data_IF_098652666253
#
_entry.id   IF_098652666253
#
_cell.length_a   1.000
_cell.length_b   1.000
_cell.length_c   1.000
_cell.angle_alpha   90.00
_cell.angle_beta   90.00
_cell.angle_gamma   90.00
#
_symmetry.space_group_name_H-M   'P 1'
#
loop_
_entity.id
_entity.type
_entity.pdbx_description
1 polymer ?
#
# COMPACT_ATOMS: atom_id res chain seq x y z
N UNK A 1 1.09 -16.10 0.41
CA UNK A 1 1.03 -15.01 -0.69
C UNK A 1 -1.02 -15.24 -0.29
N UNK A 2 -1.02 -13.77 -0.45
CA UNK A 2 -2.22 -13.67 -0.46
C UNK A 2 -3.02 -12.49 -1.51
N UNK A 3 -4.13 -12.81 -1.99
CA UNK A 3 -4.15 -12.03 -3.28
C UNK A 3 -5.94 -12.25 -3.95
N UNK A 4 -6.50 -11.24 -4.70
CA UNK A 4 -7.56 -11.64 -4.80
C UNK A 4 -7.83 -12.37 -5.99
N UNK A 5 -8.90 -13.12 -6.32
CA UNK A 5 -9.14 -14.59 -7.25
C UNK A 5 -8.56 -14.55 -8.66
N UNK A 6 -8.68 -13.19 -9.08
CA UNK A 6 -8.05 -12.11 -10.50
C UNK A 6 -6.76 -12.34 -10.69
N UNK A 7 -5.98 -12.40 -9.41
CA UNK A 7 -4.73 -11.72 -9.29
C UNK A 7 -3.77 -13.17 -8.46
N UNK A 8 -4.48 -14.44 -8.00
CA UNK A 8 -4.37 -15.21 -7.44
C UNK A 8 -4.04 -16.27 -8.53
N UNK A 9 -5.14 -15.97 -9.50
CA UNK A 9 -5.17 -17.25 -10.80
C UNK A 9 -4.32 -16.80 -11.91
N UNK A 10 -3.54 -15.34 -12.17
CA UNK A 10 -2.42 -15.65 -13.10
C UNK A 10 -1.24 -16.12 -12.64
N UNK A 11 -0.80 -15.82 -11.11
CA UNK A 11 -0.01 -16.05 -10.33
C UNK A 11 0.43 -17.41 -10.17
N UNK A 12 -0.64 -18.46 -10.16
CA UNK A 12 -0.74 -19.93 -10.12
C UNK A 12 -0.56 -20.61 -11.78
N UNK A 13 -0.88 -19.65 -12.51
CA UNK A 13 -0.71 -19.98 -13.23
C UNK A 13 1.09 -20.16 -13.98
N UNK A 14 1.58 -18.78 -13.91
CA UNK A 14 2.80 -18.29 -14.20
C UNK A 14 3.97 -18.81 -13.11
N UNK A 15 3.90 -19.39 -12.08
CA UNK A 15 4.58 -19.33 -10.58
C UNK A 15 4.02 -20.96 -10.06
N UNK A 16 3.86 -21.99 -11.50
CA UNK A 16 3.10 -22.68 -10.79
C UNK A 16 4.06 -23.45 -9.83
N UNK A 17 5.32 -24.05 -10.30
CA UNK A 17 6.12 -24.72 -9.88
C UNK A 17 6.61 -24.36 -8.39
N UNK A 18 6.14 -23.06 -7.88
CA UNK A 18 6.11 -22.54 -6.53
C UNK A 18 5.34 -22.99 -5.56
N UNK A 19 4.20 -23.76 -6.05
CA UNK A 19 2.82 -24.13 -5.70
C UNK A 19 2.54 -25.48 -5.75
N UNK A 20 2.35 -26.15 -4.62
CA UNK A 20 1.67 -27.50 -4.50
C UNK A 20 3.06 -28.29 -4.13
N UNK A 21 2.91 -29.59 -3.77
CA UNK A 21 3.56 -30.89 -3.33
C UNK A 21 5.45 -31.07 -4.51
N UNK A 22 4.83 -31.17 -5.37
CA UNK A 22 5.64 -31.87 -6.45
C UNK A 22 6.64 -30.41 -7.37
N UNK A 23 7.13 -29.52 -5.88
CA UNK A 23 7.98 -28.07 -6.57
C UNK A 23 9.03 -28.88 -6.92
N UNK A 24 10.00 -27.84 -7.46
CA UNK A 24 11.61 -28.57 -7.75
C UNK A 24 12.62 -27.98 -6.79
N UNK A 25 12.96 -28.95 -6.20
CA UNK A 25 14.49 -29.00 -5.47
C UNK A 25 15.09 -27.46 -5.45
N UNK A 26 14.85 -26.83 -4.66
CA UNK A 26 15.61 -25.33 -4.03
C UNK A 26 14.27 -23.90 -4.50
N UNK A 27 13.04 -24.09 -5.45
CA UNK A 27 12.24 -23.56 -5.61
C UNK A 27 11.35 -22.89 -4.26
N UNK A 28 10.97 -21.85 -4.23
CA UNK A 28 10.32 -21.56 -3.05
C UNK A 28 9.47 -22.08 -3.06
N UNK A 29 8.66 -22.46 -1.39
CA UNK A 29 7.58 -23.10 -1.41
C UNK A 29 6.19 -22.11 -1.08
N UNK A 30 5.53 -21.97 -1.72
CA UNK A 30 4.17 -20.59 -1.39
C UNK A 30 2.99 -21.69 -1.09
N UNK A 31 2.08 -20.90 -0.49
CA UNK A 31 0.98 -20.65 -0.64
C UNK A 31 0.09 -19.96 -0.83
N UNK A 32 -1.32 -20.53 -1.72
CA UNK A 32 -2.07 -19.02 -2.02
C UNK A 32 -3.05 -19.25 -1.02
N UNK A 33 -3.35 -18.05 -0.53
CA UNK A 33 -4.64 -17.58 0.03
C UNK A 33 -5.74 -16.25 -0.96
N UNK A 34 -6.96 -16.72 -0.93
CA UNK A 34 -7.52 -15.67 -1.20
C UNK A 34 -8.85 -14.68 -0.36
N UNK A 35 -8.61 -13.42 -0.99
CA UNK A 35 -9.20 -12.82 -0.27
C UNK A 35 -10.03 -11.40 -1.34
N UNK A 36 -11.52 -11.56 -0.17
CA UNK A 36 -12.23 -10.62 -0.70
C UNK A 36 -11.68 -8.89 -0.52
N UNK A 37 -12.40 -8.00 -0.95
CA UNK A 37 -11.85 -6.88 -0.59
C UNK A 37 -13.13 -6.26 0.24
N UNK A 38 -14.31 -6.59 0.41
CA UNK A 38 -15.25 -6.59 1.36
C UNK A 38 -15.04 -7.52 2.65
N UNK A 39 -13.97 -7.90 2.96
CA UNK A 39 -13.85 -8.55 4.25
C UNK A 39 -12.18 -8.49 4.75
N UNK A 40 -12.39 -8.17 6.21
CA UNK A 40 -10.88 -8.66 7.14
C UNK A 40 -10.64 -10.08 6.88
N UNK A 41 -9.03 -10.67 6.81
CA UNK A 41 -8.97 -11.87 7.25
C UNK A 41 -7.37 -11.38 8.14
N UNK A 42 -7.11 -12.51 8.31
CA UNK A 42 -5.76 -12.88 9.38
C UNK A 42 -4.61 -13.49 8.53
N UNK A 43 -3.68 -13.19 8.34
CA UNK A 43 -2.28 -12.85 8.36
C UNK A 43 -1.36 -12.86 9.70
N UNK A 44 -0.85 -14.06 9.78
CA UNK A 44 0.91 -14.32 10.80
C UNK A 44 -0.02 -13.29 11.94
N UNK A 45 -1.44 -13.67 12.56
CA UNK A 45 -1.75 -13.40 14.05
C UNK A 45 -2.77 -12.05 13.58
N UNK A 46 -1.83 -10.54 12.78
CA UNK A 46 -2.77 -9.69 12.39
C UNK A 46 -4.01 -9.72 11.54
N UNK A 47 -4.81 -9.37 12.33
CA UNK A 47 -6.16 -8.66 11.05
C UNK A 47 -5.50 -7.39 10.53
N UNK A 48 -6.03 -7.80 9.21
CA UNK A 48 -5.68 -7.26 7.56
C UNK A 48 -7.04 -7.03 7.15
N UNK A 49 -7.13 -5.70 6.77
CA UNK A 49 -8.47 -4.92 6.25
C UNK A 49 -8.16 -4.67 5.35
N UNK A 50 -8.84 -4.98 3.72
CA UNK A 50 -8.36 -4.64 2.49
C UNK A 50 -8.69 -3.55 1.99
N UNK A 51 -8.37 -2.42 1.26
CA UNK A 51 -8.59 -1.07 1.28
C UNK A 51 -8.78 -0.96 -0.36
N UNK A 52 -9.71 -0.74 -0.99
CA UNK A 52 -9.72 -0.72 -2.21
C UNK A 52 -9.44 1.20 -2.98
N UNK A 53 -8.35 0.88 -3.84
CA UNK A 53 -7.74 2.10 -4.31
C UNK A 53 -7.51 2.16 -5.83
N UNK A 54 -7.55 3.06 -6.61
CA UNK A 54 -7.71 2.79 -7.86
C UNK A 54 -5.91 3.55 -8.25
N UNK A 55 -5.87 2.35 -9.44
CA UNK A 55 -4.38 2.57 -10.32
C UNK A 55 -4.38 3.11 -11.69
N UNK A 56 -4.80 4.71 -11.49
CA UNK A 56 -5.83 5.09 -12.87
C UNK A 56 -7.33 3.72 -12.69
N UNK A 57 -7.36 3.47 -13.65
CA UNK A 57 -8.53 2.57 -14.32
C UNK A 57 -8.60 1.23 -13.64
N UNK A 58 -7.39 0.89 -13.49
CA UNK A 58 -7.06 -0.63 -12.51
C UNK A 58 -7.53 -0.72 -11.22
N UNK A 59 -8.49 -1.48 -10.26
CA UNK A 59 -8.68 -1.63 -9.29
C UNK A 59 -7.65 -2.50 -8.26
N UNK A 60 -7.11 -2.03 -7.66
CA UNK A 60 -6.19 -2.86 -6.91
C UNK A 60 -6.10 -2.29 -5.43
N UNK A 61 -5.44 -3.20 -4.57
CA UNK A 61 -5.74 -3.55 -3.28
C UNK A 61 -4.72 -2.48 -2.17
N UNK A 62 -5.06 -1.87 -1.22
CA UNK A 62 -4.18 -1.81 -0.07
C UNK A 62 -4.38 -2.02 1.14
N UNK A 63 -3.55 -2.21 1.84
CA UNK A 63 -4.31 -2.88 3.11
C UNK A 63 -3.98 -1.92 4.67
N UNK A 64 -4.90 -2.07 5.08
CA UNK A 64 -4.87 -1.99 6.89
C UNK A 64 -4.49 -3.03 8.37
N UNK A 65 -3.44 -3.02 8.41
CA UNK A 65 -2.98 -3.96 9.70
C UNK A 65 -3.03 -2.66 10.96
N UNK A 66 -3.97 -3.50 11.84
CA UNK A 66 -4.38 -2.52 13.24
C UNK A 66 -4.85 -0.83 13.12
N UNK A 67 -3.81 -0.16 13.23
CA UNK A 67 -4.04 1.09 12.98
C UNK A 67 -3.12 1.87 11.53
N UNK A 68 -2.53 1.08 11.22
CA UNK A 68 -1.65 1.61 10.06
C UNK A 68 -2.26 1.02 8.20
N UNK A 69 -2.70 1.99 7.92
CA UNK A 69 -2.94 1.76 6.26
C UNK A 69 -1.91 2.03 5.57
N UNK A 70 -1.46 0.83 4.63
CA UNK A 70 -0.54 0.76 3.73
C UNK A 70 -0.87 1.03 2.28
N UNK A 71 -1.07 1.76 1.90
CA UNK A 71 -1.62 1.77 0.34
C UNK A 71 -0.74 2.85 -0.15
N UNK A 72 0.00 1.79 -1.73
CA UNK A 72 1.20 2.51 -2.49
C UNK A 72 0.03 2.06 -3.76
N UNK A 73 0.96 2.66 -4.83
CA UNK A 73 0.51 2.79 -6.18
C UNK A 73 -0.73 3.28 -6.76
N UNK A 74 -1.03 4.21 -5.44
CA UNK A 74 -2.83 4.86 -5.77
C UNK A 74 -2.77 6.05 -6.58
N UNK A 75 -3.45 6.28 -7.10
CA UNK A 75 -4.14 7.58 -7.99
C UNK A 75 -5.51 8.25 -7.48
N UNK A 76 -6.34 7.36 -6.54
CA UNK A 76 -7.62 8.19 -5.77
C UNK A 76 -7.99 6.77 -5.40
N UNK A 77 -8.50 7.25 -4.24
CA UNK A 77 -9.20 6.29 -3.25
C UNK A 77 -10.84 6.56 -3.01
N UNK A 78 -11.49 5.37 -3.63
CA UNK A 78 -13.49 5.45 -3.69
C UNK A 78 -14.03 6.12 -1.97
N UNK A 79 -14.81 6.80 -2.42
CA UNK A 79 -15.50 7.35 -1.02
C UNK A 79 -16.21 6.29 0.21
N UNK A 80 -16.36 4.93 -0.53
CA UNK A 80 -16.69 4.24 0.38
C UNK A 80 -15.26 3.49 1.12
N UNK A 81 -14.53 4.18 0.60
CA UNK A 81 -13.30 3.36 1.76
C UNK A 81 -12.52 4.45 2.66
N UNK A 82 -13.52 5.41 2.51
CA UNK A 82 -12.51 6.43 3.74
C UNK A 82 -13.23 6.22 4.94
N UNK A 83 -14.16 5.57 5.32
CA UNK A 83 -14.31 4.68 7.08
C UNK A 83 -13.84 3.43 7.40
N UNK A 84 -12.80 2.97 6.44
CA UNK A 84 -11.51 1.55 7.02
C UNK A 84 -10.12 2.90 7.14
N UNK A 85 -10.18 4.37 7.03
CA UNK A 85 -8.96 5.10 7.24
C UNK A 85 -9.38 5.81 8.58
N UNK A 86 -10.63 5.92 9.54
CA UNK A 86 -10.99 6.42 10.59
C UNK A 86 -9.70 5.69 12.07
N UNK A 87 -9.45 6.67 13.07
CA UNK A 87 -8.46 6.21 14.06
C UNK A 87 -7.38 5.60 13.82
N UNK A 88 -6.97 6.12 12.57
CA UNK A 88 -5.45 5.32 12.10
C UNK A 88 -4.46 6.97 13.03
N UNK A 89 -3.77 6.08 13.73
CA UNK A 89 -1.88 7.03 13.84
C UNK A 89 -0.96 7.02 12.77
N UNK A 90 -0.78 6.02 12.49
CA UNK A 90 0.07 6.20 11.51
C UNK A 90 -0.45 5.73 9.67
N UNK A 91 0.02 6.53 8.56
CA UNK A 91 -0.24 6.50 7.63
C UNK A 91 0.65 6.52 6.32
N UNK A 92 1.16 4.76 5.58
CA UNK A 92 2.19 4.65 4.49
C UNK A 92 1.38 4.98 3.40
N UNK A 93 1.72 5.76 2.56
CA UNK A 93 0.64 5.56 1.24
C UNK A 93 1.83 6.67 0.24
N UNK A 94 1.59 5.91 -0.82
CA UNK A 94 2.47 6.98 -1.94
C UNK A 94 2.31 7.94 -2.81
N UNK A 95 3.19 8.47 -2.88
CA UNK A 95 3.77 9.98 -3.21
C UNK A 95 4.86 10.00 -4.25
N UNK A 96 4.01 10.07 -5.90
CA UNK A 96 5.23 9.36 -6.99
C UNK A 96 6.10 10.96 -7.16
N UNK A 97 5.50 12.11 -7.22
CA UNK A 97 6.31 13.16 -7.71
C UNK A 97 5.40 14.41 -7.79
N UNK A 98 5.86 15.69 -7.14
CA UNK A 98 5.30 17.01 -7.60
C UNK A 98 4.04 16.97 -9.12
N UNK A 99 4.89 16.39 -10.07
CA UNK A 99 3.91 17.04 -11.12
C UNK A 99 2.50 15.59 -11.72
N UNK A 100 1.93 16.30 -12.32
CA UNK A 100 0.77 14.71 -12.37
C UNK A 100 0.71 13.65 -13.37
N UNK A 101 0.50 12.79 -12.75
CA UNK A 101 0.62 11.83 -12.99
C UNK A 101 -0.83 10.65 -13.52
N UNK A 102 -0.76 10.12 -14.55
CA UNK A 102 -2.15 9.40 -15.01
C UNK A 102 -2.50 8.42 -13.99
N UNK A 103 -1.61 7.29 -13.17
CA UNK A 103 -2.17 6.32 -12.63
C UNK A 103 -1.53 6.58 -11.26
N UNK A 104 -0.40 7.35 -10.60
CA UNK A 104 -0.09 7.63 -9.44
C UNK A 104 -0.64 9.70 -8.86
N UNK A 105 -0.84 9.64 -7.55
CA UNK A 105 -0.85 10.99 -7.30
C UNK A 105 0.37 11.50 -6.78
N UNK A 106 -0.34 13.13 -6.64
CA UNK A 106 1.11 13.67 -6.76
C UNK A 106 1.03 14.00 -5.43
N UNK A 107 2.35 14.52 -5.16
CA UNK A 107 2.88 14.66 -3.16
C UNK A 107 1.85 15.77 -2.86
N UNK A 108 0.92 16.72 -3.36
CA UNK A 108 0.25 17.96 -3.10
C UNK A 108 -0.85 16.85 -2.70
N UNK A 109 -1.39 15.84 -3.76
CA UNK A 109 -2.68 15.25 -3.27
C UNK A 109 -2.41 14.39 -2.25
N UNK A 110 -1.63 13.90 -2.37
CA UNK A 110 -0.90 12.23 -0.70
C UNK A 110 -0.84 13.36 0.50
N UNK A 111 -0.07 14.40 0.22
CA UNK A 111 -0.82 15.23 1.59
C UNK A 111 -1.46 16.35 1.79
N UNK A 112 -2.82 16.57 0.96
CA UNK A 112 -4.09 16.43 0.79
C UNK A 112 -5.03 14.90 1.79
N UNK A 113 -4.67 13.83 1.11
CA UNK A 113 -5.15 13.05 1.79
C UNK A 113 -4.58 12.54 2.91
N UNK A 114 -3.41 12.82 3.63
CA UNK A 114 -2.98 12.36 4.87
C UNK A 114 -3.42 13.73 5.82
N UNK A 115 -4.06 14.77 4.89
CA UNK A 115 -4.61 15.96 6.33
C UNK A 115 -6.12 15.52 6.61
N UNK A 116 -6.76 14.62 5.23
CA UNK A 116 -7.78 14.49 5.37
C UNK A 116 -8.19 13.06 6.17
N UNK A 117 -7.43 11.87 6.34
CA UNK A 117 -7.20 10.98 7.18
C UNK A 117 -7.35 11.07 8.66
N UNK A 118 -5.96 12.39 9.18
CA UNK A 118 -5.70 12.74 10.11
C UNK A 118 -4.88 12.28 11.12
N UNK A 119 -3.97 10.91 10.20
CA UNK A 119 -2.73 10.66 11.27
C UNK A 119 -1.75 11.60 11.72
N UNK A 120 -1.72 10.69 12.94
CA UNK A 120 -0.28 11.42 13.41
C UNK A 120 0.85 11.80 12.58
N UNK A 121 1.51 10.39 12.06
CA UNK A 121 2.32 10.46 11.42
C UNK A 121 2.30 9.96 10.20
N UNK A 122 2.64 10.87 8.52
CA UNK A 122 2.86 10.02 7.69
C UNK A 122 3.58 9.78 7.08
N UNK A 123 4.16 8.40 6.14
CA UNK A 123 4.99 8.29 5.66
C UNK A 123 5.18 8.13 4.18
N UNK A 124 5.31 8.84 3.63
CA UNK A 124 5.32 8.91 1.89
C UNK A 124 5.95 7.62 1.28
N UNK A 125 5.82 7.21 0.30
CA UNK A 125 6.76 5.97 -0.39
C UNK A 125 6.69 6.08 -2.28
N UNK A 126 6.82 5.14 -2.76
CA UNK A 126 7.16 4.65 -3.91
C UNK A 126 7.45 6.24 -4.73
N UNK A 127 8.37 7.42 -4.31
CA UNK A 127 9.01 8.52 -4.83
C UNK A 127 9.54 7.96 -6.27
N UNK A 128 9.67 8.37 -7.03
CA UNK A 128 10.56 8.79 -8.26
C UNK A 128 11.72 9.39 -8.28
N UNK A 129 12.60 9.63 -8.91
CA UNK A 129 13.37 10.33 -8.78
C UNK A 129 13.54 12.26 -9.15
N UNK A 130 12.41 12.59 -9.35
CA UNK A 130 11.95 13.88 -9.22
C UNK A 130 11.33 14.30 -7.72
N UNK A 131 11.20 13.42 -7.02
CA UNK A 131 11.05 14.08 -5.43
C UNK A 131 11.88 14.80 -5.24
N UNK A 132 13.25 14.43 -5.88
CA UNK A 132 14.75 15.05 -5.30
C UNK A 132 15.38 13.74 -3.94
N UNK A 133 16.33 14.77 -3.38
CA UNK A 133 17.29 14.01 -1.95
C UNK A 133 15.84 14.09 -1.00
N UNK A 134 16.23 12.96 -0.42
CA UNK A 134 15.09 12.65 0.63
C UNK A 134 15.63 13.65 1.88
N UNK A 135 16.46 14.11 2.20
CA UNK A 135 16.81 15.37 3.37
C UNK A 135 16.45 16.85 2.92
N UNK A 136 16.27 17.16 1.62
CA UNK A 136 15.66 17.98 0.99
C UNK A 136 14.78 18.25 0.84
N UNK A 137 13.95 17.20 0.32
CA UNK A 137 12.42 17.15 0.64
C UNK A 137 11.42 17.27 1.37
N UNK A 138 12.46 16.39 2.79
CA UNK A 138 11.62 16.23 3.98
C UNK A 138 11.81 17.68 5.03
N UNK A 139 12.80 18.52 4.82
CA UNK A 139 12.47 19.46 5.27
C UNK A 139 11.44 20.62 4.83
N UNK A 140 10.74 20.59 3.27
CA UNK A 140 9.73 21.12 3.08
C UNK A 140 7.98 20.51 3.08
N UNK A 141 8.29 19.45 4.31
CA UNK A 141 6.96 18.66 4.12
C UNK A 141 5.98 18.96 5.34
N UNK A 142 4.98 19.22 5.92
CA UNK A 142 3.84 19.48 6.98
C UNK A 142 5.04 18.31 8.21
N UNK A 143 4.77 19.17 9.75
CA UNK A 143 4.51 18.16 10.32
C UNK A 143 3.92 16.91 10.76
N UNK A 144 4.54 16.21 11.19
CA UNK A 144 3.96 15.05 11.14
C UNK A 144 4.34 14.09 10.03
N UNK A 145 4.97 14.43 8.57
CA UNK A 145 5.15 13.91 7.25
C UNK A 145 6.47 13.50 6.90
N UNK A 146 6.94 12.20 6.41
CA UNK A 146 8.28 12.50 6.08
C UNK A 146 8.28 11.74 5.09
N UNK A 147 9.13 11.32 3.83
CA UNK A 147 9.88 10.09 3.42
C UNK A 147 9.96 8.62 3.91
N UNK A 148 9.54 7.91 3.70
CA UNK A 148 9.94 6.55 3.74
C UNK A 148 11.75 6.52 3.35
N UNK A 149 12.17 5.46 4.07
CA UNK A 149 13.89 5.39 3.76
C UNK A 149 14.29 3.75 4.18
N UNK A 150 14.97 3.26 2.96
CA UNK A 150 15.53 1.85 3.16
C UNK A 150 16.14 1.46 5.17
N UNK A 151 15.20 0.90 5.83
CA UNK A 151 16.03 1.00 7.17
C UNK A 151 15.11 1.18 8.04
N UNK A 152 14.32 2.43 7.10
CA UNK A 152 13.00 2.88 8.63
C UNK A 152 11.83 1.57 9.12
N UNK A 153 12.05 1.68 10.62
CA UNK A 153 11.51 1.14 11.30
C UNK A 153 10.25 1.87 12.04
N UNK A 154 8.94 1.10 11.69
CA UNK A 154 7.71 2.12 12.10
C UNK A 154 7.03 1.44 13.33
N UNK A 155 6.50 1.76 14.53
CA UNK A 155 6.08 1.13 15.79
C UNK A 155 4.77 0.79 15.63
N UNK A 156 3.79 0.06 15.62
CA UNK A 156 2.01 0.65 15.37
C UNK A 156 1.54 -0.46 16.17
#
# INVERSE_FOLDING_TARGET
VWAEPNVAAPILRHMGYCFGKDHYPGSPQLTMHEFSIDQSFTAAGATVTPIRVMHGRLPIAGFRIGDLPYMTDLSALPDSEWPKLLGVRTLVVSALRPEPHNTHQTLEQAISMARRVGAAHTYFIHMCHQAGRQCEADAQLPEGMAYAYDGLEIEC
#
